data_IF_783934749230
#
_entry.id   IF_783934749230
#
_cell.length_a   1.000
_cell.length_b   1.000
_cell.length_c   1.000
_cell.angle_alpha   90.00
_cell.angle_beta   90.00
_cell.angle_gamma   90.00
#
_symmetry.space_group_name_H-M   'P 1'
#
loop_
_entity.id
_entity.type
_entity.pdbx_description
1 polymer ?
#
# COMPACT_ATOMS: atom_id res chain seq x y z
N UNK A 1 -1.07 26.28 -21.56
CA UNK A 1 -1.45 25.54 -22.79
C UNK A 1 -2.58 24.32 -22.26
N UNK A 2 -3.69 24.02 -22.36
CA UNK A 2 -4.24 22.73 -21.39
C UNK A 2 -4.47 21.95 -23.16
N UNK A 3 -4.09 20.75 -22.54
CA UNK A 3 -3.69 19.76 -23.52
C UNK A 3 -5.89 19.21 -23.84
N UNK A 4 -5.45 19.88 -25.17
CA UNK A 4 -7.26 19.40 -25.82
C UNK A 4 -7.54 18.10 -25.84
N UNK A 5 -6.50 17.15 -25.53
CA UNK A 5 -6.82 16.20 -25.83
C UNK A 5 -7.08 14.96 -24.54
N UNK A 6 -6.85 15.65 -23.55
CA UNK A 6 -7.07 14.78 -21.85
C UNK A 6 -8.23 16.09 -20.91
N UNK A 7 -9.29 14.74 -20.95
CA UNK A 7 -10.12 15.45 -19.89
C UNK A 7 -10.64 14.70 -18.63
N UNK A 8 -10.22 14.92 -17.28
CA UNK A 8 -10.66 14.61 -16.27
C UNK A 8 -12.41 14.73 -16.47
N UNK A 9 -12.84 13.24 -16.25
CA UNK A 9 -14.18 12.85 -16.00
C UNK A 9 -14.36 11.74 -14.34
N UNK A 10 -15.60 12.37 -14.20
CA UNK A 10 -16.12 11.07 -12.57
C UNK A 10 -16.05 9.66 -12.85
N UNK A 11 -15.57 9.01 -12.44
CA UNK A 11 -15.78 7.51 -12.44
C UNK A 11 -16.52 7.04 -11.44
N UNK A 12 -17.29 5.74 -11.12
CA UNK A 12 -18.18 4.99 -10.59
C UNK A 12 -16.95 4.59 -9.75
N UNK A 13 -15.97 4.00 -9.56
CA UNK A 13 -14.80 3.92 -8.48
C UNK A 13 -14.80 4.68 -7.44
N UNK A 14 -14.66 6.02 -7.87
CA UNK A 14 -14.06 6.93 -6.87
C UNK A 14 -15.52 7.87 -6.54
N UNK A 15 -16.67 6.95 -6.21
CA UNK A 15 -17.64 7.48 -5.48
C UNK A 15 -17.89 7.64 -4.58
N UNK A 16 -17.71 8.68 -3.31
CA UNK A 16 -18.27 8.83 -2.35
C UNK A 16 -19.03 8.72 -1.50
N UNK A 17 -20.85 8.45 -2.80
CA UNK A 17 -21.79 7.85 -1.79
C UNK A 17 -21.40 6.57 -0.66
N UNK A 18 -22.47 6.57 -0.07
CA UNK A 18 -21.74 5.60 0.91
C UNK A 18 -22.68 4.21 0.46
N UNK A 19 -24.17 4.15 0.04
CA UNK A 19 -24.87 2.93 -0.46
C UNK A 19 -25.31 3.61 -2.27
N UNK A 20 -24.71 2.96 -3.40
CA UNK A 20 -25.10 3.14 -4.59
C UNK A 20 -23.65 3.69 -4.96
N UNK A 21 -24.03 4.31 -5.88
CA UNK A 21 -23.61 5.57 -6.92
C UNK A 21 -24.31 6.81 -7.25
N UNK A 22 -23.75 7.82 -6.94
CA UNK A 22 -24.51 8.78 -7.34
C UNK A 22 -24.67 9.68 -8.85
N UNK A 23 -25.54 10.17 -8.99
CA UNK A 23 -26.05 10.45 -10.51
C UNK A 23 -24.83 10.87 -11.19
N UNK A 24 -24.23 12.05 -10.75
CA UNK A 24 -22.73 12.55 -11.61
C UNK A 24 -22.05 11.46 -11.44
N UNK A 25 -21.46 10.19 -10.45
CA UNK A 25 -20.23 9.60 -10.93
C UNK A 25 -20.56 8.77 -11.85
N UNK A 26 -22.17 8.22 -12.02
CA UNK A 26 -22.79 6.81 -12.94
C UNK A 26 -22.72 7.86 -14.45
N UNK A 27 -22.94 9.07 -14.46
CA UNK A 27 -23.22 9.58 -15.84
C UNK A 27 -24.68 9.36 -16.25
N UNK A 28 -24.76 10.18 -17.94
CA UNK A 28 -25.61 9.77 -18.69
C UNK A 28 -25.96 7.59 -18.11
N UNK A 29 -27.72 7.28 -18.91
CA UNK A 29 -28.11 6.08 -18.95
C UNK A 29 -27.98 6.13 -20.22
N UNK A 30 -27.07 5.28 -20.49
CA UNK A 30 -27.00 4.59 -22.11
C UNK A 30 -28.40 4.70 -22.97
N UNK A 31 -29.01 3.76 -22.47
CA UNK A 31 -30.06 3.20 -22.52
C UNK A 31 -31.43 4.43 -23.17
N UNK A 32 -31.36 5.74 -22.29
CA UNK A 32 -32.02 6.60 -22.05
C UNK A 32 -31.55 8.01 -22.72
N UNK A 33 -30.21 8.17 -22.83
CA UNK A 33 -28.88 9.26 -22.92
C UNK A 33 -29.80 10.48 -22.13
N UNK A 34 -30.36 9.98 -20.92
CA UNK A 34 -30.71 11.11 -19.49
C UNK A 34 -30.00 10.36 -18.30
N UNK A 35 -29.76 11.81 -17.44
CA UNK A 35 -29.30 11.49 -16.04
C UNK A 35 -30.20 10.48 -15.47
N UNK A 36 -29.55 9.55 -14.75
CA UNK A 36 -30.43 8.60 -13.88
C UNK A 36 -31.13 8.93 -12.69
N UNK A 37 -32.71 8.40 -12.40
CA UNK A 37 -33.05 8.53 -11.03
C UNK A 37 -32.55 8.37 -10.06
N UNK A 38 -32.97 8.73 -8.81
CA UNK A 38 -33.13 8.18 -7.86
C UNK A 38 -33.68 6.88 -7.25
N UNK A 39 -33.43 6.02 -7.17
CA UNK A 39 -33.65 4.23 -7.05
C UNK A 39 -33.44 3.37 -8.38
N UNK A 40 -32.94 4.29 -9.11
CA UNK A 40 -32.59 2.89 -10.45
C UNK A 40 -31.84 2.05 -10.10
N UNK A 41 -31.80 0.95 -10.36
CA UNK A 41 -31.05 -0.32 -10.12
C UNK A 41 -29.45 -0.50 -10.80
N UNK A 42 -28.79 0.26 -10.43
CA UNK A 42 -27.63 0.57 -11.71
C UNK A 42 -26.89 -0.79 -11.39
N UNK A 43 -26.64 -1.37 -10.72
CA UNK A 43 -25.96 -2.53 -10.41
C UNK A 43 -26.57 -4.12 -10.71
N UNK A 44 -28.10 -3.74 -11.19
CA UNK A 44 -28.79 -5.01 -12.07
C UNK A 44 -28.36 -4.51 -13.65
N UNK A 45 -28.43 -3.58 -13.80
CA UNK A 45 -28.19 -3.13 -15.36
C UNK A 45 -26.67 -3.14 -15.60
N UNK A 46 -25.55 -3.16 -14.83
CA UNK A 46 -24.83 -3.81 -14.94
C UNK A 46 -24.26 -4.80 -15.03
N UNK A 47 -24.69 -5.89 -14.24
CA UNK A 47 -24.41 -7.69 -14.38
C UNK A 47 -25.37 -7.57 -15.41
N UNK A 48 -26.90 -7.33 -15.73
CA UNK A 48 -27.23 -7.74 -17.24
C UNK A 48 -26.41 -7.14 -18.37
N UNK A 49 -26.25 -5.88 -18.56
CA UNK A 49 -25.21 -5.56 -19.37
C UNK A 49 -23.32 -6.26 -19.76
N UNK A 50 -23.23 -6.97 -18.58
CA UNK A 50 -21.69 -7.70 -18.49
C UNK A 50 -22.55 -9.03 -18.64
N UNK A 51 -23.28 -9.86 -18.18
CA UNK A 51 -23.91 -11.25 -18.47
C UNK A 51 -24.41 -11.30 -20.00
N UNK A 52 -25.16 -10.69 -20.40
CA UNK A 52 -25.80 -10.70 -22.20
C UNK A 52 -24.99 -11.25 -22.93
N UNK A 53 -23.35 -10.56 -23.29
CA UNK A 53 -22.77 -11.08 -24.08
C UNK A 53 -21.83 -12.33 -23.33
N UNK A 54 -22.40 -12.63 -22.47
CA UNK A 54 -21.32 -13.93 -21.67
C UNK A 54 -21.91 -15.33 -22.33
N UNK A 55 -22.85 -14.91 -23.17
CA UNK A 55 -23.96 -16.58 -23.76
C UNK A 55 -22.94 -16.98 -25.03
N UNK A 56 -22.61 -15.63 -25.64
CA UNK A 56 -21.74 -15.38 -26.72
C UNK A 56 -20.54 -16.04 -26.70
N UNK A 57 -20.34 -15.38 -26.25
CA UNK A 57 -18.07 -15.70 -25.43
C UNK A 57 -18.06 -17.11 -25.15
N UNK A 58 -19.61 -17.84 -24.81
CA UNK A 58 -18.93 -19.52 -24.26
C UNK A 58 -19.40 -20.56 -25.85
N UNK A 59 -20.39 -19.89 -26.41
CA UNK A 59 -20.09 -20.33 -27.93
C UNK A 59 -19.21 -20.42 -28.67
N UNK A 60 -18.34 -19.02 -28.61
CA UNK A 60 -17.04 -19.25 -29.42
C UNK A 60 -15.61 -19.87 -28.67
N UNK A 61 -15.30 -19.88 -27.39
CA UNK A 61 -14.70 -20.52 -26.93
C UNK A 61 -14.44 -21.76 -27.29
N UNK A 62 -15.32 -22.48 -28.08
CA UNK A 62 -15.43 -24.43 -28.16
C UNK A 62 -14.62 -24.12 -29.79
N UNK A 63 -14.94 -23.00 -30.20
CA UNK A 63 -13.72 -23.06 -31.73
C UNK A 63 -12.87 -22.73 -32.26
N UNK A 64 -11.68 -22.14 -30.98
CA UNK A 64 -10.40 -21.68 -30.69
C UNK A 64 -9.77 -22.95 -29.68
N UNK A 65 -10.33 -24.09 -29.99
CA UNK A 65 -9.08 -25.15 -29.68
C UNK A 65 -8.09 -25.20 -30.49
N UNK A 66 -6.70 -25.34 -30.44
CA UNK A 66 -5.74 -25.91 -30.82
C UNK A 66 -4.36 -24.97 -31.07
N UNK A 67 -3.94 -24.17 -30.34
CA UNK A 67 -2.28 -24.18 -29.91
C UNK A 67 -2.04 -24.65 -28.35
N UNK A 68 -1.30 -25.74 -28.58
CA UNK A 68 -0.72 -26.44 -27.84
C UNK A 68 0.60 -25.79 -27.18
N UNK A 69 0.35 -25.34 -25.77
CA UNK A 69 1.31 -24.87 -25.23
C UNK A 69 1.49 -23.65 -23.82
N UNK A 70 0.12 -23.40 -23.94
CA UNK A 70 -0.45 -22.24 -22.58
C UNK A 70 -1.95 -22.53 -22.06
N UNK A 71 -2.43 -23.13 -21.13
CA UNK A 71 -3.47 -23.58 -20.64
C UNK A 71 -3.99 -22.07 -19.92
N UNK A 72 -3.92 -21.14 -21.00
CA UNK A 72 -4.28 -19.67 -20.52
C UNK A 72 -5.82 -19.62 -20.47
N UNK A 73 -6.38 -19.51 -18.97
CA UNK A 73 -7.96 -18.92 -18.97
C UNK A 73 -7.98 -17.72 -20.17
N UNK A 74 -8.93 -18.17 -20.86
CA UNK A 74 -9.62 -17.07 -21.99
C UNK A 74 -11.24 -17.82 -22.10
N UNK A 75 -11.88 -16.14 -22.75
CA UNK A 75 -13.15 -16.09 -22.41
C UNK A 75 -14.29 -15.71 -21.39
N UNK A 76 -15.14 -16.12 -21.42
CA UNK A 76 -15.98 -16.23 -20.43
C UNK A 76 -15.11 -16.85 -18.84
N UNK A 77 -14.52 -18.23 -18.58
CA UNK A 77 -14.12 -18.80 -17.64
C UNK A 77 -12.92 -17.03 -16.91
N UNK A 78 -12.27 -16.94 -17.71
CA UNK A 78 -11.39 -15.90 -17.27
C UNK A 78 -11.75 -14.21 -16.68
N UNK A 79 -13.24 -14.19 -17.58
CA UNK A 79 -13.82 -12.55 -17.07
C UNK A 79 -14.79 -13.79 -15.44
N UNK A 80 -14.79 -15.17 -15.05
CA UNK A 80 -15.18 -15.37 -13.87
C UNK A 80 -13.86 -15.79 -12.77
N UNK A 81 -12.90 -16.10 -13.01
CA UNK A 81 -11.75 -15.64 -12.20
C UNK A 81 -11.48 -14.94 -11.74
N UNK A 82 -11.73 -13.36 -12.73
CA UNK A 82 -11.66 -12.19 -12.08
C UNK A 82 -12.35 -11.59 -11.14
N UNK A 83 -13.58 -11.54 -11.65
CA UNK A 83 -14.72 -11.20 -10.95
C UNK A 83 -15.16 -11.91 -9.69
N UNK A 84 -14.81 -13.34 -9.36
CA UNK A 84 -14.65 -14.43 -8.01
C UNK A 84 -12.94 -13.78 -7.60
N UNK A 85 -12.44 -12.69 -7.94
CA UNK A 85 -10.62 -12.99 -7.51
C UNK A 85 -10.05 -14.69 -7.22
N UNK A 86 -10.49 -14.94 -7.97
CA UNK A 86 -9.64 -16.49 -8.46
C UNK A 86 -8.18 -16.07 -8.62
N UNK A 87 -7.10 -17.27 -8.10
CA UNK A 87 -5.61 -17.19 -8.66
C UNK A 87 -6.10 -18.33 -9.69
N UNK A 88 -5.34 -17.23 -10.55
CA UNK A 88 -5.04 -18.37 -12.10
C UNK A 88 -4.30 -19.54 -12.04
N UNK A 89 -4.84 -20.08 -12.91
CA UNK A 89 -3.67 -21.40 -12.73
C UNK A 89 -2.29 -21.30 -13.17
N UNK A 90 -1.95 -20.52 -14.20
CA UNK A 90 -0.58 -19.91 -14.40
C UNK A 90 -0.58 -18.59 -13.82
N UNK A 91 -0.18 -18.57 -12.70
CA UNK A 91 0.43 -17.14 -12.23
C UNK A 91 1.62 -16.52 -12.49
N UNK A 92 1.67 -15.24 -12.89
CA UNK A 92 2.98 -14.48 -12.88
C UNK A 92 3.00 -14.60 -11.65
N UNK A 93 4.84 -14.13 -11.28
CA UNK A 93 5.36 -13.80 -9.79
C UNK A 93 5.35 -12.87 -9.92
N UNK A 94 5.33 -11.97 -9.19
CA UNK A 94 5.11 -10.60 -9.04
C UNK A 94 6.28 -10.22 -7.78
N UNK A 95 6.86 -8.78 -8.38
CA UNK A 95 8.17 -8.11 -7.04
C UNK A 95 7.27 -7.77 -5.99
N UNK A 96 7.80 -8.00 -4.91
CA UNK A 96 6.99 -7.24 -3.54
C UNK A 96 8.29 -5.71 -3.45
N UNK A 97 8.96 -5.57 -3.66
CA UNK A 97 10.19 -4.51 -3.21
C UNK A 97 10.61 -4.31 -4.56
N UNK A 98 10.99 -2.64 -4.68
CA UNK A 98 11.68 -2.38 -5.36
C UNK A 98 13.15 -2.74 -5.24
N UNK A 99 14.19 -2.84 -6.19
CA UNK A 99 15.46 -3.20 -6.39
C UNK A 99 16.14 -3.59 -7.42
N UNK A 100 17.51 -3.94 -6.97
CA UNK A 100 17.83 -4.69 -8.10
C UNK A 100 18.10 -6.58 -8.32
N UNK A 101 17.27 -7.11 -9.90
CA UNK A 101 17.41 -8.40 -9.50
C UNK A 101 18.84 -8.88 -9.73
N UNK A 102 18.93 -10.31 -9.18
CA UNK A 102 19.98 -11.37 -9.01
C UNK A 102 19.15 -12.41 -9.47
N UNK A 103 19.77 -13.20 -10.11
CA UNK A 103 19.33 -14.37 -10.95
C UNK A 103 20.09 -15.76 -11.19
N UNK A 104 19.98 -16.52 -10.17
CA UNK A 104 21.09 -17.90 -9.98
C UNK A 104 20.04 -19.00 -10.45
N UNK A 105 20.80 -19.75 -11.39
CA UNK A 105 20.41 -21.08 -11.10
C UNK A 105 20.69 -22.08 -10.89
N UNK A 106 19.78 -23.16 -10.13
CA UNK A 106 19.68 -24.31 -9.47
C UNK A 106 19.13 -25.41 -10.06
N UNK A 107 19.26 -26.45 -9.50
CA UNK A 107 19.41 -28.01 -10.05
C UNK A 107 17.45 -28.20 -10.01
N UNK A 108 16.62 -27.17 -8.98
CA UNK A 108 15.81 -27.61 -9.96
C UNK A 108 14.27 -26.29 -10.05
N UNK A 109 14.97 -25.51 -10.50
CA UNK A 109 14.40 -24.02 -10.92
C UNK A 109 15.74 -22.68 -10.90
N UNK A 110 15.15 -21.25 -10.88
CA UNK A 110 15.91 -20.55 -10.97
C UNK A 110 15.60 -19.57 -9.62
N UNK A 111 16.11 -19.52 -8.93
CA UNK A 111 15.95 -18.01 -7.54
C UNK A 111 16.50 -16.91 -8.29
N UNK A 112 15.32 -16.10 -7.69
CA UNK A 112 15.21 -14.57 -8.35
C UNK A 112 15.73 -13.92 -7.08
N UNK A 113 16.85 -13.33 -6.66
CA UNK A 113 16.67 -12.53 -5.27
C UNK A 113 16.64 -10.71 -5.83
N UNK A 114 16.08 -10.47 -5.25
CA UNK A 114 15.62 -8.76 -5.28
C UNK A 114 16.28 -7.87 -4.41
N UNK A 115 17.34 -7.26 -4.09
CA UNK A 115 17.79 -6.51 -3.23
C UNK A 115 17.86 -5.15 -3.39
N UNK A 116 16.85 -4.29 -2.25
CA UNK A 116 17.13 -3.32 -2.29
C UNK A 116 17.60 -2.55 -0.88
N UNK A 117 18.67 -1.67 -1.13
CA UNK A 117 19.64 -0.90 -0.65
C UNK A 117 18.94 0.53 -0.32
N UNK A 118 18.50 0.62 0.93
CA UNK A 118 17.86 2.26 0.74
C UNK A 118 18.69 2.91 2.04
N UNK A 119 19.07 4.29 1.71
CA UNK A 119 19.56 5.16 2.75
C UNK A 119 18.32 5.94 3.21
N UNK A 120 18.34 5.61 5.24
CA UNK A 120 17.75 6.77 5.70
C UNK A 120 18.64 7.58 6.18
N UNK A 121 17.51 8.87 6.56
CA UNK A 121 18.01 9.68 7.50
C UNK A 121 17.05 9.96 9.06
N UNK A 122 17.15 9.24 9.89
CA UNK A 122 17.14 9.69 11.45
C UNK A 122 16.95 11.02 12.04
N UNK A 123 16.41 11.92 11.98
CA UNK A 123 16.65 13.40 12.29
C UNK A 123 16.01 13.79 13.43
N UNK A 124 17.37 14.09 14.72
CA UNK A 124 17.50 14.25 16.26
C UNK A 124 17.39 15.90 16.16
N UNK A 125 16.50 16.82 16.83
CA UNK A 125 16.76 18.31 16.76
C UNK A 125 17.36 17.93 18.80
N UNK A 126 18.38 19.40 18.55
CA UNK A 126 19.65 19.41 19.50
C UNK A 126 18.67 21.00 19.97
N UNK A 127 17.76 20.79 21.19
CA UNK A 127 17.52 21.61 21.50
C UNK A 127 17.90 22.49 22.14
N UNK A 128 17.98 23.94 22.65
CA UNK A 128 19.00 25.26 23.04
C UNK A 128 18.92 24.73 24.43
N UNK A 129 20.63 24.36 24.57
CA UNK A 129 21.29 23.74 25.82
C UNK A 129 22.44 22.89 25.92
N UNK A 130 22.16 22.47 24.72
CA UNK A 130 22.42 21.38 24.60
C UNK A 130 24.04 20.90 23.91
N UNK A 131 25.05 20.52 24.13
CA UNK A 131 26.17 19.80 23.35
C UNK A 131 26.21 19.15 22.87
N UNK A 132 26.58 18.65 21.89
CA UNK A 132 27.04 17.74 20.79
C UNK A 132 28.24 16.90 21.07
N UNK A 133 27.99 15.86 21.17
CA UNK A 133 29.22 14.84 21.76
C UNK A 133 29.75 14.19 20.72
N UNK A 134 29.09 13.88 19.71
CA UNK A 134 29.28 13.10 18.17
C UNK A 134 29.93 13.75 17.27
N UNK A 135 31.27 13.54 16.83
CA UNK A 135 31.38 14.09 15.35
C UNK A 135 30.50 13.44 14.11
N UNK A 136 30.31 14.64 13.22
CA UNK A 136 30.07 14.42 11.47
C UNK A 136 31.44 13.40 11.32
N UNK A 137 29.97 12.18 11.32
CA UNK A 137 31.20 11.09 10.13
C UNK A 137 31.28 9.77 11.53
N UNK A 138 31.42 10.03 12.51
CA UNK A 138 30.87 9.19 13.79
C UNK A 138 30.01 8.11 13.27
N UNK A 139 30.29 6.41 13.58
CA UNK A 139 29.45 5.59 13.99
C UNK A 139 28.87 5.39 14.87
N UNK A 140 27.61 5.27 15.47
CA UNK A 140 26.90 5.58 16.44
C UNK A 140 26.25 4.28 16.25
N UNK A 141 25.84 3.40 17.79
CA UNK A 141 24.77 2.77 18.10
C UNK A 141 23.68 3.09 18.62
N UNK A 142 22.68 2.11 19.13
CA UNK A 142 21.40 2.55 19.21
C UNK A 142 21.58 2.64 20.89
N UNK A 143 21.36 3.80 21.40
CA UNK A 143 21.74 4.51 22.75
C UNK A 143 22.71 5.10 22.63
N UNK A 144 23.09 5.17 21.63
CA UNK A 144 24.38 5.94 22.54
C UNK A 144 24.44 7.50 22.38
N UNK A 145 25.01 8.51 23.30
CA UNK A 145 24.72 9.85 23.34
C UNK A 145 25.12 10.36 22.50
N UNK A 146 24.22 11.35 21.87
CA UNK A 146 24.17 12.48 20.84
C UNK A 146 25.05 13.87 21.25
N UNK A 147 23.69 14.23 22.15
CA UNK A 147 24.42 15.55 23.06
C UNK A 147 23.64 15.67 24.56
N UNK A 148 24.86 16.23 25.09
CA UNK A 148 24.26 16.16 26.55
C UNK A 148 23.88 17.68 26.95
N UNK A 149 23.29 18.04 28.03
CA UNK A 149 23.11 19.62 28.62
C UNK A 149 24.20 19.90 28.71
N UNK A 150 24.54 20.79 28.56
CA UNK A 150 25.56 21.90 28.94
C UNK A 150 25.53 22.81 30.52
N UNK A 151 26.74 21.90 31.06
CA UNK A 151 26.66 22.52 32.37
C UNK A 151 26.28 24.26 32.48
N UNK A 152 26.71 24.99 31.70
CA UNK A 152 26.30 26.48 31.84
C UNK A 152 24.57 26.41 32.14
N UNK A 153 23.60 26.05 31.62
CA UNK A 153 22.38 25.71 31.38
C UNK A 153 22.01 25.50 32.97
N UNK A 154 22.92 24.48 34.05
CA UNK A 154 22.56 24.42 35.37
C UNK A 154 22.25 25.82 35.92
N UNK A 155 23.14 26.62 35.67
CA UNK A 155 23.59 27.82 36.67
C UNK A 155 22.61 28.60 36.52
N UNK A 156 21.19 28.91 35.52
CA UNK A 156 20.45 30.20 35.54
C UNK A 156 19.45 29.53 36.28
N UNK A 157 19.38 28.70 36.56
CA UNK A 157 18.09 28.13 37.83
C UNK A 157 17.96 28.34 39.04
N UNK A 158 19.40 28.70 39.52
CA UNK A 158 19.84 29.24 41.08
C UNK A 158 19.27 30.86 41.25
N UNK A 159 18.28 30.76 41.35
CA UNK A 159 17.95 32.36 41.93
C UNK A 159 16.69 32.58 42.78
N UNK A 160 17.05 31.42 43.72
CA UNK A 160 16.28 31.70 45.01
C UNK A 160 16.73 31.26 46.43
N UNK A 161 16.89 32.37 47.23
CA UNK A 161 17.78 32.08 48.76
C UNK A 161 17.32 31.03 49.58
N UNK A 162 18.09 30.47 50.54
CA UNK A 162 18.08 31.00 52.04
C UNK A 162 18.22 29.06 52.16
N UNK A 163 19.56 28.74 53.36
CA UNK A 163 19.39 27.96 54.47
C UNK A 163 20.42 26.99 54.84
N UNK A 164 21.60 27.46 54.94
CA UNK A 164 22.52 26.59 55.54
C UNK A 164 22.06 25.52 56.52
N UNK A 165 22.69 24.14 56.23
CA UNK A 165 22.77 22.91 57.23
C UNK A 165 24.09 22.08 56.53
N UNK A 166 25.14 22.39 57.42
CA UNK A 166 26.29 20.90 57.19
C UNK A 166 25.20 19.90 57.65
N UNK A 167 25.42 18.76 56.72
CA UNK A 167 25.88 17.29 57.03
C UNK A 167 26.86 16.31 56.40
N UNK A 168 27.87 16.28 56.52
CA UNK A 168 28.61 15.27 56.00
C UNK A 168 27.57 13.68 55.26
N UNK A 169 28.81 13.21 54.60
CA UNK A 169 28.47 11.63 54.15
C UNK A 169 26.71 11.43 53.42
N UNK A 170 26.98 11.04 52.47
CA UNK A 170 27.01 10.03 51.78
C UNK A 170 27.12 9.77 50.45
N UNK A 171 29.12 9.42 50.21
CA UNK A 171 28.96 8.90 49.17
C UNK A 171 28.00 7.50 48.30
N UNK A 172 27.21 7.71 47.37
CA UNK A 172 26.37 6.52 46.82
C UNK A 172 26.00 7.00 45.39
N UNK A 173 26.35 6.95 44.61
CA UNK A 173 25.97 6.66 42.93
C UNK A 173 24.33 7.15 42.96
N UNK A 174 23.73 8.44 42.73
CA UNK A 174 22.69 8.50 41.67
C UNK A 174 23.09 9.13 40.38
N UNK A 175 23.66 8.82 39.60
CA UNK A 175 23.74 9.01 38.39
C UNK A 175 21.83 9.13 37.97
N UNK A 176 21.34 10.50 38.53
CA UNK A 176 20.36 10.68 37.59
C UNK A 176 20.81 10.79 36.33
N UNK A 177 19.72 10.56 35.43
CA UNK A 177 20.41 10.35 34.02
C UNK A 177 19.94 12.48 33.78
N UNK A 178 20.91 12.64 33.25
CA UNK A 178 20.87 13.64 32.41
C UNK A 178 19.95 13.80 31.65
N UNK A 179 18.93 15.01 30.99
CA UNK A 179 18.20 14.58 30.06
C UNK A 179 19.07 14.50 28.87
N UNK A 180 19.45 13.22 28.08
CA UNK A 180 20.25 13.48 27.08
C UNK A 180 19.46 12.69 25.84
N UNK A 181 20.05 13.26 24.75
CA UNK A 181 19.49 13.08 22.98
C UNK A 181 20.40 11.80 22.96
N UNK A 182 19.52 10.46 22.62
CA UNK A 182 20.27 9.56 22.76
C UNK A 182 20.10 9.08 20.95
N UNK A 183 20.70 8.39 20.26
CA UNK A 183 20.43 7.70 19.04
C UNK A 183 19.49 6.33 19.11
N UNK A 184 18.37 6.61 17.77
CA UNK A 184 17.77 5.62 18.37
C UNK A 184 17.95 4.75 17.35
N UNK A 185 18.89 4.78 16.48
CA UNK A 185 19.20 3.86 15.45
C UNK A 185 20.98 3.94 15.11
N UNK A 186 21.26 2.79 14.71
CA UNK A 186 22.45 2.81 14.72
C UNK A 186 22.85 3.24 13.04
N UNK A 187 23.88 3.75 12.79
CA UNK A 187 24.18 4.61 11.53
C UNK A 187 25.34 5.46 11.59
N UNK A 188 25.42 6.54 10.62
CA UNK A 188 26.81 7.65 10.73
C UNK A 188 26.08 8.80 10.82
N UNK A 189 26.72 9.63 12.02
CA UNK A 189 26.53 10.99 12.13
C UNK A 189 26.57 11.99 11.11
N UNK A 190 25.87 12.59 10.59
CA UNK A 190 25.82 13.84 9.87
C UNK A 190 25.37 15.08 10.97
N UNK A 191 26.53 16.03 10.87
CA UNK A 191 25.86 17.09 11.30
C UNK A 191 25.54 18.10 10.57
N UNK A 192 24.10 19.10 10.40
CA UNK A 192 24.18 20.27 9.95
C UNK A 192 23.24 21.32 11.30
N UNK A 193 24.19 22.48 11.19
CA UNK A 193 23.99 23.57 11.95
C UNK A 193 23.24 23.05 13.74
N UNK A 194 21.77 23.15 13.53
CA UNK A 194 21.36 22.21 15.07
C UNK A 194 21.00 21.08 15.10
N UNK A 195 20.74 20.31 13.57
CA UNK A 195 20.20 19.36 13.16
C UNK A 195 21.09 18.29 12.91
N UNK A 196 21.11 17.37 14.06
CA UNK A 196 21.86 16.07 14.00
C UNK A 196 21.22 14.74 13.50
N UNK A 197 21.61 14.13 12.16
CA UNK A 197 20.63 13.28 11.28
C UNK A 197 21.73 12.20 11.51
N UNK A 198 20.99 11.23 12.02
CA UNK A 198 21.83 9.54 11.87
C UNK A 198 21.15 9.03 10.72
N UNK A 199 21.79 8.93 9.85
CA UNK A 199 21.96 7.54 8.52
C UNK A 199 22.38 6.61 8.63
N UNK A 200 21.39 5.78 8.23
CA UNK A 200 21.79 4.37 8.23
C UNK A 200 21.30 3.77 6.67
N UNK A 201 21.62 2.33 6.47
CA UNK A 201 21.55 1.71 5.19
C UNK A 201 20.66 0.79 5.47
N UNK A 202 19.21 0.49 5.51
CA UNK A 202 18.29 -0.86 5.21
C UNK A 202 18.73 -1.34 4.15
N UNK A 203 18.68 -2.69 4.44
CA UNK A 203 18.98 -4.06 2.93
C UNK A 203 18.37 -4.84 3.50
N UNK A 204 17.08 -4.58 2.14
CA UNK A 204 15.95 -5.61 2.60
C UNK A 204 16.17 -6.29 1.22
N UNK A 205 16.03 -8.03 1.16
CA UNK A 205 16.28 -8.95 0.56
C UNK A 205 14.89 -9.79 0.55
N UNK A 206 14.52 -10.04 -0.67
CA UNK A 206 13.62 -10.88 -1.53
C UNK A 206 13.99 -12.09 -2.14
N UNK A 207 12.91 -13.34 -2.17
CA UNK A 207 13.83 -14.88 -2.91
C UNK A 207 12.35 -14.94 -3.41
N UNK A 208 12.62 -15.55 -4.93
CA UNK A 208 11.42 -15.52 -5.09
C UNK A 208 12.29 -17.18 -6.28
N UNK A 209 11.23 -18.16 -5.88
CA UNK A 209 11.58 -19.48 -6.46
C UNK A 209 10.57 -19.45 -7.72
N UNK A 210 11.58 -19.88 -8.69
CA UNK A 210 10.67 -19.54 -9.83
C UNK A 210 11.00 -21.12 -10.82
N UNK A 211 10.02 -21.70 -11.10
CA UNK A 211 10.31 -23.05 -11.98
C UNK A 211 10.61 -23.08 -13.26
N UNK A 212 11.78 -23.73 -13.78
CA UNK A 212 12.41 -23.94 -14.87
C UNK A 212 11.68 -23.86 -16.27
N UNK A 213 10.36 -24.45 -16.40
CA UNK A 213 9.52 -24.18 -17.33
C UNK A 213 8.64 -22.82 -17.26
N UNK A 214 9.17 -21.79 -16.35
CA UNK A 214 8.76 -20.32 -16.55
C UNK A 214 9.65 -19.87 -17.15
N UNK A 215 8.73 -18.76 -17.94
CA UNK A 215 9.46 -17.83 -18.82
C UNK A 215 9.84 -16.69 -18.26
N UNK A 216 11.54 -16.24 -17.68
CA UNK A 216 11.60 -15.00 -16.80
C UNK A 216 11.09 -14.04 -17.75
N UNK A 217 11.02 -12.88 -17.28
CA UNK A 217 10.88 -11.71 -18.05
C UNK A 217 12.18 -10.84 -17.60
N UNK A 218 12.80 -10.89 -16.90
CA UNK A 218 13.85 -9.93 -16.36
C UNK A 218 15.13 -10.62 -16.14
N UNK A 219 15.84 -9.08 -16.68
CA UNK A 219 17.43 -9.96 -16.52
C UNK A 219 18.18 -9.61 -15.46
N UNK A 220 19.22 -10.88 -15.04
CA UNK A 220 20.36 -10.01 -14.02
C UNK A 220 20.81 -8.68 -13.92
N UNK A 221 20.68 -7.93 -13.38
CA UNK A 221 21.23 -6.27 -12.74
C UNK A 221 19.87 -5.35 -13.17
N UNK A 222 18.84 -5.76 -13.73
CA UNK A 222 17.58 -5.20 -14.16
C UNK A 222 17.35 -4.44 -12.72
N UNK A 223 16.64 -3.06 -12.89
CA UNK A 223 16.10 -2.50 -11.47
C UNK A 223 14.59 -2.98 -12.10
N UNK A 224 14.06 -3.33 -11.06
CA UNK A 224 12.24 -3.64 -10.90
C UNK A 224 12.01 -3.02 -10.05
N UNK A 225 10.46 -2.56 -10.14
CA UNK A 225 9.54 -1.99 -8.79
C UNK A 225 8.54 -2.98 -8.61
N UNK A 226 8.18 -2.71 -7.14
CA UNK A 226 7.17 -3.50 -7.02
C UNK A 226 5.88 -3.20 -7.68
N UNK A 227 5.52 -4.61 -7.99
CA UNK A 227 4.34 -4.98 -9.00
C UNK A 227 4.61 -5.45 -10.39
N UNK A 228 5.82 -5.45 -10.59
CA UNK A 228 6.58 -5.45 -11.75
C UNK A 228 6.25 -7.39 -11.62
N UNK A 229 6.23 -7.49 -13.24
CA UNK A 229 6.43 -9.71 -13.28
C UNK A 229 7.77 -9.94 -13.46
N UNK A 230 7.99 -10.74 -12.57
CA UNK A 230 9.18 -11.79 -12.74
C UNK A 230 9.13 -12.71 -14.03
N UNK A 231 8.06 -12.79 -13.63
CA UNK A 231 7.36 -14.50 -14.92
C UNK A 231 6.90 -14.21 -15.75
N UNK A 232 6.58 -15.04 -17.27
CA UNK A 232 5.43 -14.71 -17.74
C UNK A 232 3.77 -15.14 -16.97
N UNK A 233 2.81 -14.93 -17.08
CA UNK A 233 1.56 -15.34 -16.76
C UNK A 233 0.60 -14.52 -16.53
N UNK A 234 -0.37 -14.77 -15.69
CA UNK A 234 -1.55 -13.68 -15.68
C UNK A 234 -1.39 -13.45 -13.76
N UNK A 235 -1.72 -12.18 -13.71
CA UNK A 235 -1.52 -11.28 -12.41
C UNK A 235 -2.99 -12.12 -11.62
N UNK A 236 -2.20 -12.80 -9.98
CA UNK A 236 -3.54 -12.85 -9.30
C UNK A 236 -3.77 -11.37 -8.59
N UNK A 237 -5.04 -11.54 -8.30
CA UNK A 237 -6.02 -9.99 -8.11
C UNK A 237 -5.31 -9.51 -6.80
N UNK A 238 -5.59 -10.50 -5.82
CA UNK A 238 -5.32 -10.65 -4.73
C UNK A 238 -3.67 -10.21 -4.70
N UNK A 239 -2.34 -10.62 -5.07
CA UNK A 239 -0.99 -10.18 -5.04
C UNK A 239 -1.22 -8.87 -5.72
N UNK A 240 -2.24 -8.27 -6.80
CA UNK A 240 -2.13 -6.94 -7.35
C UNK A 240 -2.29 -6.08 -5.70
N UNK A 241 -3.82 -6.74 -5.06
CA UNK A 241 -4.18 -6.02 -4.43
C UNK A 241 -3.08 -5.83 -2.60
N UNK A 242 -2.30 -7.00 -2.19
CA UNK A 242 -1.22 -6.70 -2.00
C UNK A 242 -0.10 -5.70 -1.98
N UNK A 243 0.10 -5.78 -2.78
CA UNK A 243 1.79 -4.96 -3.57
C UNK A 243 1.33 -3.83 -4.23
N UNK A 244 0.63 -3.86 -4.83
CA UNK A 244 0.00 -2.87 -6.00
C UNK A 244 -0.87 -1.61 -5.60
N UNK A 245 -2.09 -2.48 -4.40
CA UNK A 245 -3.09 -1.52 -3.59
C UNK A 245 -4.16 -1.48 -4.62
N UNK A 246 -5.19 -1.13 -3.69
CA UNK A 246 -6.42 -0.68 -4.41
C UNK A 246 -6.98 -0.05 -5.54
N UNK A 247 -6.31 0.92 -6.28
CA UNK A 247 -6.27 1.57 -7.05
C UNK A 247 -5.97 0.99 -8.44
N UNK A 248 -4.54 0.15 -8.27
CA UNK A 248 -4.15 -1.00 -8.80
C UNK A 248 -4.99 -2.30 -9.38
N UNK A 249 -5.82 -2.85 -8.16
CA UNK A 249 -6.29 -3.90 -8.32
C UNK A 249 -7.83 -3.49 -9.38
N UNK A 250 -8.38 -2.35 -8.97
CA UNK A 250 -9.98 -1.97 -9.27
C UNK A 250 -9.68 -1.56 -11.37
N UNK A 251 -8.26 -1.13 -11.37
CA UNK A 251 -7.64 -0.31 -12.99
C UNK A 251 -7.73 -1.81 -13.62
N UNK A 252 -6.89 -2.91 -13.11
CA UNK A 252 -6.27 -3.92 -13.34
C UNK A 252 -7.84 -4.95 -13.61
N UNK A 253 -8.48 -5.03 -13.11
CA UNK A 253 -9.83 -5.84 -13.30
C UNK A 253 -10.60 -5.78 -14.03
N UNK A 254 -10.63 -3.90 -14.40
CA UNK A 254 -11.62 -3.09 -15.46
C UNK A 254 -10.46 -3.54 -16.97
N UNK A 255 -9.56 -3.53 -16.70
CA UNK A 255 -8.64 -3.41 -18.16
C UNK A 255 -8.88 -4.91 -18.82
N UNK A 256 -8.01 -6.02 -17.72
CA UNK A 256 -8.30 -7.49 -17.86
C UNK A 256 -9.94 -7.90 -18.36
N UNK A 257 -10.70 -7.31 -17.45
CA UNK A 257 -11.81 -7.75 -18.11
C UNK A 257 -12.59 -7.10 -19.23
N UNK A 258 -12.38 -6.25 -19.47
CA UNK A 258 -12.63 -5.18 -20.50
C UNK A 258 -11.92 -6.01 -22.03
N UNK A 259 -10.63 -6.90 -21.87
CA UNK A 259 -9.77 -6.79 -22.71
C UNK A 259 -10.27 -8.33 -23.41
N UNK A 260 -10.72 -9.07 -22.31
CA UNK A 260 -11.72 -10.40 -22.85
C UNK A 260 -12.95 -10.05 -23.70
N UNK A 261 -13.46 -8.75 -23.50
CA UNK A 261 -14.60 -8.57 -24.17
C UNK A 261 -14.68 -8.14 -25.47
N UNK A 262 -13.16 -7.34 -25.50
CA UNK A 262 -12.99 -6.87 -26.85
C UNK A 262 -12.62 -7.71 -27.89
N UNK A 263 -11.82 -8.87 -27.32
CA UNK A 263 -10.88 -9.59 -27.87
C UNK A 263 -12.11 -10.79 -28.75
N UNK A 264 -13.46 -10.37 -27.92
CA UNK A 264 -14.69 -11.52 -28.73
C UNK A 264 -15.46 -10.60 -29.89
N UNK A 265 -14.65 -8.78 -30.06
CA UNK A 265 -15.96 -8.03 -30.59
C UNK A 265 -16.84 -7.24 -29.89
N UNK A 266 -16.66 -7.61 -28.36
CA UNK A 266 -18.08 -7.32 -27.50
C UNK A 266 -17.53 -6.00 -26.80
N UNK A 267 -18.53 -4.76 -26.95
CA UNK A 267 -18.20 -3.45 -26.17
C UNK A 267 -19.14 -3.42 -25.26
N UNK A 268 -18.13 -3.27 -24.06
CA UNK A 268 -18.92 -2.53 -22.68
C UNK A 268 -18.80 -1.51 -22.39
N UNK A 269 -19.50 -0.69 -21.74
CA UNK A 269 -19.00 0.64 -21.48
C UNK A 269 -18.24 0.43 -19.72
N UNK A 270 -17.17 1.17 -19.71
CA UNK A 270 -16.60 0.38 -18.64
C UNK A 270 -17.21 0.77 -17.34
N UNK A 271 -18.31 1.77 -17.07
CA UNK A 271 -19.10 2.30 -15.70
C UNK A 271 -19.85 1.25 -15.08
N UNK A 272 -19.91 0.17 -16.07
CA UNK A 272 -20.51 -1.20 -15.63
C UNK A 272 -19.44 -2.24 -15.12
N UNK A 273 -18.24 -2.46 -15.50
CA UNK A 273 -16.84 -2.92 -14.86
C UNK A 273 -17.12 -1.89 -14.17
N UNK A 274 -16.96 -0.98 -13.82
CA UNK A 274 -16.21 -0.39 -12.65
C UNK A 274 -17.34 -0.28 -11.30
N UNK A 275 -18.51 -0.70 -11.91
CA UNK A 275 -19.47 -0.69 -10.53
C UNK A 275 -19.75 -2.25 -9.99
N UNK A 276 -19.36 -3.07 -10.74
CA UNK A 276 -18.91 -4.48 -9.87
C UNK A 276 -17.66 -4.40 -9.03
N UNK A 277 -16.49 -3.88 -9.70
CA UNK A 277 -15.20 -3.47 -9.23
C UNK A 277 -15.72 -2.98 -7.67
N UNK A 278 -15.78 -1.85 -7.80
CA UNK A 278 -16.28 -1.40 -6.58
C UNK A 278 -17.39 -2.21 -5.14
N UNK A 279 -18.07 -2.75 -6.26
CA UNK A 279 -18.59 -4.02 -4.77
C UNK A 279 -17.84 -5.08 -4.47
N UNK A 280 -17.00 -5.38 -4.56
CA UNK A 280 -16.02 -6.53 -4.77
C UNK A 280 -15.54 -6.03 -3.30
N UNK A 281 -15.26 -4.50 -3.85
CA UNK A 281 -13.72 -4.07 -2.52
C UNK A 281 -14.69 -3.47 -1.66
N UNK A 282 -15.61 -3.73 -1.45
CA UNK A 282 -16.71 -2.75 -0.71
C UNK A 282 -16.68 -3.29 1.32
N UNK A 283 -15.97 -4.42 1.17
CA UNK A 283 -15.91 -5.12 2.59
C UNK A 283 -14.35 -5.14 2.97
N UNK A 284 -14.23 -4.86 3.91
CA UNK A 284 -12.38 -5.15 4.48
C UNK A 284 -12.72 -5.91 6.28
N UNK A 285 -11.80 -6.61 6.12
CA UNK A 285 -11.64 -7.80 7.46
C UNK A 285 -10.67 -6.88 8.26
N UNK A 286 -11.13 -7.03 10.12
CA UNK A 286 -10.71 -6.48 11.01
C UNK A 286 -9.21 -7.37 11.29
N UNK A 287 -8.34 -6.85 11.17
CA UNK A 287 -7.49 -7.65 11.73
C UNK A 287 -6.41 -7.15 13.25
N UNK A 288 -6.95 -5.80 13.71
CA UNK A 288 -7.19 -5.33 15.15
C UNK A 288 -7.71 -4.21 15.11
N UNK A 289 -8.65 -4.55 15.94
CA UNK A 289 -9.96 -3.76 16.44
C UNK A 289 -9.51 -2.33 17.14
N UNK A 290 -8.78 -2.41 18.06
CA UNK A 290 -7.96 -1.29 18.53
C UNK A 290 -8.93 -0.73 19.84
N UNK A 291 -9.56 1.01 19.80
CA UNK A 291 -9.85 1.25 20.63
C UNK A 291 -11.40 1.11 19.95
N UNK A 292 -11.82 0.23 19.00
CA UNK A 292 -12.78 -0.13 18.74
C UNK A 292 -14.03 -1.21 19.27
N UNK A 293 -15.50 -1.06 19.37
CA UNK A 293 -16.56 -2.41 19.97
C UNK A 293 -16.59 -3.47 18.65
N UNK A 294 -15.22 -3.07 17.53
CA UNK A 294 -15.49 -4.28 17.12
C UNK A 294 -14.63 -5.66 16.97
N UNK A 295 -14.36 -6.94 16.46
CA UNK A 295 -14.02 -7.84 16.80
C UNK A 295 -13.16 -8.38 15.63
N UNK A 296 -11.75 -9.04 15.92
CA UNK A 296 -10.94 -9.30 15.08
C UNK A 296 -11.46 -10.55 14.07
N UNK A 297 -11.13 -10.18 12.95
CA UNK A 297 -11.72 -10.96 11.84
C UNK A 297 -13.02 -10.42 11.29
N UNK A 298 -13.49 -9.82 11.94
CA UNK A 298 -14.86 -9.35 11.25
C UNK A 298 -15.03 -8.60 9.88
N UNK A 299 -15.93 -8.77 9.16
CA UNK A 299 -15.83 -8.42 7.99
C UNK A 299 -16.85 -7.35 7.41
N UNK A 300 -16.36 -6.23 7.42
CA UNK A 300 -17.30 -4.84 8.29
C UNK A 300 -17.50 -4.32 6.47
N UNK A 301 -18.15 -2.84 6.63
CA UNK A 301 -18.03 -2.03 5.49
C UNK A 301 -17.42 -1.10 5.40
N UNK A 302 -16.54 -0.85 3.82
CA UNK A 302 -15.53 0.38 4.51
C UNK A 302 -16.34 1.69 4.82
N UNK A 303 -17.50 2.05 4.30
CA UNK A 303 -18.37 2.88 4.63
C UNK A 303 -18.09 3.33 6.25
N UNK A 304 -18.72 2.34 7.03
CA UNK A 304 -18.56 1.89 8.45
C UNK A 304 -17.37 3.09 8.90
N UNK A 305 -16.50 3.58 8.68
CA UNK A 305 -15.23 4.17 8.81
C UNK A 305 -16.33 5.82 9.19
N UNK A 306 -16.30 5.99 8.09
CA UNK A 306 -17.25 7.09 8.08
C UNK A 306 -18.18 7.75 9.28
N UNK A 307 -18.88 6.74 9.59
CA UNK A 307 -20.36 6.77 10.53
C UNK A 307 -19.77 6.67 12.15
N UNK A 308 -18.74 6.02 12.19
CA UNK A 308 -18.49 5.53 13.68
C UNK A 308 -17.04 6.93 13.87
N UNK A 309 -16.76 8.03 12.97
CA UNK A 309 -16.17 8.80 13.46
C UNK A 309 -14.69 8.61 13.59
N UNK A 310 -14.15 7.22 13.31
CA UNK A 310 -13.24 6.72 13.01
C UNK A 310 -12.05 7.50 12.58
N UNK A 311 -12.20 8.59 11.57
CA UNK A 311 -11.34 9.48 10.77
C UNK A 311 -10.41 10.33 11.72
N UNK A 312 -10.65 10.19 13.08
CA UNK A 312 -9.42 10.43 14.10
C UNK A 312 -8.54 9.86 14.81
N UNK A 313 -9.11 8.16 14.45
CA UNK A 313 -8.82 7.33 15.59
C UNK A 313 -7.52 6.75 14.72
N UNK A 314 -7.67 6.81 13.16
CA UNK A 314 -6.47 6.41 12.28
C UNK A 314 -4.99 6.41 12.61
N UNK A 315 -4.83 8.00 12.92
CA UNK A 315 -3.40 8.26 13.30
C UNK A 315 -3.06 7.84 14.68
N UNK A 316 -3.73 7.71 15.54
CA UNK A 316 -3.76 7.22 17.00
C UNK A 316 -3.22 5.25 16.76
N UNK A 317 -4.19 4.69 15.90
CA UNK A 317 -4.80 3.38 16.00
C UNK A 317 -3.01 3.00 15.07
N UNK A 318 -2.97 3.69 14.00
CA UNK A 318 -1.43 3.27 13.59
C UNK A 318 -0.32 3.53 14.40
N UNK A 319 -0.25 4.06 15.50
CA UNK A 319 0.85 4.61 16.24
C UNK A 319 0.56 3.65 17.54
N UNK A 320 -0.36 2.79 17.41
CA UNK A 320 -0.98 1.77 18.60
C UNK A 320 -0.94 0.30 17.99
N UNK A 321 -0.60 0.38 16.81
CA UNK A 321 -0.39 -0.95 15.93
C UNK A 321 -1.90 -1.32 15.14
N UNK A 322 -2.75 -0.86 15.40
CA UNK A 322 -4.24 -0.83 14.86
C UNK A 322 -4.44 -0.80 13.17
N UNK A 323 -4.44 -2.22 12.51
CA UNK A 323 -4.05 -1.70 11.45
C UNK A 323 -5.50 -2.62 10.77
N UNK A 324 -6.13 -1.77 10.18
CA UNK A 324 -7.62 -2.08 9.26
C UNK A 324 -6.83 -2.85 8.23
N UNK A 325 -7.15 -4.11 7.50
CA UNK A 325 -6.94 -4.68 6.18
C UNK A 325 -7.82 -5.67 6.36
N UNK A 326 -8.49 -5.88 4.51
CA UNK A 326 -8.91 -6.44 4.36
C UNK A 326 -8.04 -7.95 3.89
N UNK A 327 -9.08 -9.10 3.91
CA UNK A 327 -8.26 -10.36 3.31
C UNK A 327 -7.36 -10.17 2.13
N UNK A 328 -7.80 -8.80 1.67
CA UNK A 328 -7.24 -8.59 0.64
C UNK A 328 -6.50 -7.39 0.25
N UNK A 329 -6.88 -5.81 1.17
CA UNK A 329 -6.34 -4.85 1.14
C UNK A 329 -5.60 -4.54 2.51
N UNK A 330 -3.79 -4.38 1.74
CA UNK A 330 -3.20 -3.27 2.92
C UNK A 330 -3.40 -2.61 3.59
N UNK A 331 -3.36 -2.29 5.45
CA UNK A 331 -3.44 -1.25 5.84
C UNK A 331 -2.63 -0.18 5.31
N UNK A 332 -1.99 0.04 4.26
CA UNK A 332 -1.82 1.62 3.84
C UNK A 332 -2.51 2.19 2.68
N UNK A 333 -3.08 1.70 2.29
CA UNK A 333 -3.85 2.18 1.16
C UNK A 333 -5.39 3.14 2.33
N UNK A 334 -5.67 2.92 2.99
CA UNK A 334 -6.46 4.23 3.71
C UNK A 334 -5.42 5.33 4.24
N UNK A 335 -4.46 5.57 4.18
CA UNK A 335 -3.47 6.58 4.24
C UNK A 335 -3.46 7.71 2.93
N UNK A 336 -3.54 6.96 1.64
CA UNK A 336 -3.50 6.97 0.07
C UNK A 336 -4.72 8.44 0.05
N UNK A 337 -6.18 7.32 0.37
CA UNK A 337 -7.33 7.45 0.38
C UNK A 337 -8.10 8.41 1.35
N UNK A 338 -7.09 8.94 2.38
CA UNK A 338 -7.56 9.75 2.93
C UNK A 338 -6.61 11.55 2.76
N UNK A 339 -5.49 11.63 1.83
CA UNK A 339 -4.51 12.33 1.79
C UNK A 339 -4.91 12.89 0.51
N UNK A 340 -6.02 12.14 -0.19
CA UNK A 340 -6.55 12.64 -1.79
C UNK A 340 -7.79 13.72 -1.49
N UNK A 341 -8.52 13.01 -0.17
CA UNK A 341 -9.96 14.22 0.12
C UNK A 341 -9.53 15.54 1.04
N UNK A 342 -8.05 15.70 1.96
CA UNK A 342 -7.92 16.61 1.72
C UNK A 342 -7.40 17.66 1.15
N UNK A 343 -7.36 17.75 -0.03
CA UNK A 343 -6.97 18.67 -1.20
C UNK A 343 -8.38 18.88 -1.95
#
# INVERSE_FOLDING_TARGET
GVDKHRVCVRSALYCDARRGICKACYGRSLARGLMPQKGEAMGIIAAQSIGEPGTQLTLRTFHTGGVAGVDITSGLPRVEELFEARTPKISAVIVEIEGAVDIEQMSDGRRIQIVNTETFRHVHDVPAGYEVVVKAGDQVEVGTPLALLSRDAKSSRKGGKAGARKAEDDKQQETALAPTVTAQVAGKVEIKARTLAVVYEEREEREYLVPLTARVLVTKGAHVKAGDQLTEGLLNPQDVLRIMGREAVQQYLVEEAQKVYRSQGVTINDKHMEIIVRQMLRKVRIDNPGDTDLLPGEMVDSSLRQMQGLNGLLPQAQQAQGNWTSSDVAGNEWKAYDAERQQ
#
